data_IF_708040130954
#
_entry.id   IF_708040130954
#
_cell.length_a   1.000
_cell.length_b   1.000
_cell.length_c   1.000
_cell.angle_alpha   90.00
_cell.angle_beta   90.00
_cell.angle_gamma   90.00
#
_symmetry.space_group_name_H-M   'P 1'
#
loop_
_entity.id
_entity.type
_entity.pdbx_description
1 polymer ?
#
# COMPACT_ATOMS: atom_id res chain seq x y z
N UNK A 1 -3.46 18.96 -6.78
CA UNK A 1 -3.98 18.86 -8.23
C UNK A 1 -4.16 17.59 -8.65
N UNK A 2 -4.65 16.51 -7.89
CA UNK A 2 -4.55 15.29 -8.30
C UNK A 2 -6.02 14.61 -8.47
N UNK A 3 -6.55 15.05 -7.40
CA UNK A 3 -8.03 13.94 -6.50
C UNK A 3 -8.71 14.06 -7.86
N UNK A 4 -9.20 15.05 -8.45
CA UNK A 4 -9.83 15.34 -9.31
C UNK A 4 -10.09 14.86 -11.05
N UNK A 5 -8.68 14.76 -10.86
CA UNK A 5 -8.29 14.27 -12.01
C UNK A 5 -8.37 12.61 -12.22
N UNK A 6 -8.11 12.09 -11.00
CA UNK A 6 -8.47 10.62 -10.95
C UNK A 6 -10.06 10.54 -10.96
N UNK A 7 -10.71 10.82 -10.22
CA UNK A 7 -11.80 10.76 -10.24
C UNK A 7 -12.57 11.06 -11.55
N UNK A 8 -12.31 12.23 -12.24
CA UNK A 8 -13.01 12.62 -13.40
C UNK A 8 -12.42 11.33 -15.06
N UNK A 9 -11.42 11.21 -14.90
CA UNK A 9 -10.78 10.66 -15.49
C UNK A 9 -10.34 8.85 -15.44
N UNK A 10 -10.19 8.80 -14.04
CA UNK A 10 -9.69 7.19 -14.53
C UNK A 10 -10.96 6.81 -13.49
N UNK A 11 -11.41 7.15 -12.25
CA UNK A 11 -12.30 6.24 -11.30
C UNK A 11 -13.51 6.31 -12.50
N UNK A 12 -13.97 7.04 -13.04
CA UNK A 12 -15.47 7.01 -13.79
C UNK A 12 -15.00 6.24 -14.99
N UNK A 13 -14.00 6.12 -15.51
CA UNK A 13 -13.44 5.25 -16.56
C UNK A 13 -13.56 3.86 -16.58
N UNK A 14 -12.89 3.71 -15.19
CA UNK A 14 -12.77 2.45 -14.72
C UNK A 14 -14.18 2.12 -13.82
N UNK A 15 -15.36 2.84 -13.49
CA UNK A 15 -16.21 2.73 -12.89
C UNK A 15 -16.02 2.04 -11.45
N UNK A 16 -14.76 2.74 -11.03
CA UNK A 16 -14.32 3.04 -9.07
C UNK A 16 -15.38 3.24 -8.71
N UNK A 17 -15.62 2.48 -7.73
CA UNK A 17 -17.01 3.42 -6.67
C UNK A 17 -15.79 3.22 -4.85
N UNK A 18 -14.74 2.41 -4.97
CA UNK A 18 -13.77 2.59 -3.74
C UNK A 18 -12.80 2.47 -4.20
N UNK A 19 -11.90 2.88 -3.07
CA UNK A 19 -10.54 2.78 -2.92
C UNK A 19 -9.49 2.67 -1.43
N UNK A 20 -8.87 1.91 -1.65
CA UNK A 20 -7.67 1.41 -0.25
C UNK A 20 -6.57 2.38 -0.12
N UNK A 21 -6.80 3.16 0.89
CA UNK A 21 -5.50 3.97 1.16
C UNK A 21 -4.40 2.59 2.05
N UNK A 22 -3.44 2.71 2.30
CA UNK A 22 -2.38 2.00 3.54
C UNK A 22 -2.21 3.33 4.72
N UNK A 23 -2.46 2.80 5.99
CA UNK A 23 -2.18 3.95 7.05
C UNK A 23 -0.86 4.29 7.08
N UNK A 24 -0.09 5.56 7.38
CA UNK A 24 0.73 5.83 7.07
C UNK A 24 0.68 6.99 8.42
N UNK A 25 0.84 6.14 10.23
CA UNK A 25 0.89 7.37 11.10
C UNK A 25 2.31 8.11 11.73
N UNK A 26 3.40 7.20 11.00
CA UNK A 26 4.61 8.16 11.16
C UNK A 26 4.93 9.11 10.04
N UNK A 27 4.19 9.14 9.24
CA UNK A 27 4.45 10.00 8.07
C UNK A 27 3.89 11.10 8.02
N UNK A 28 3.93 12.72 8.91
CA UNK A 28 2.66 12.95 8.49
C UNK A 28 1.94 13.97 7.38
N UNK A 29 3.29 13.55 6.10
CA UNK A 29 3.01 14.09 4.87
C UNK A 29 1.40 12.98 4.21
N UNK A 30 1.60 11.83 4.06
CA UNK A 30 1.16 10.57 4.13
C UNK A 30 -0.29 10.69 4.60
N UNK A 31 -0.33 10.97 5.93
CA UNK A 31 -1.37 11.08 6.88
C UNK A 31 -2.55 12.18 6.31
N UNK A 32 -1.50 13.45 6.18
CA UNK A 32 -2.80 14.50 5.45
C UNK A 32 -3.27 14.35 4.26
N UNK A 33 -2.90 13.66 3.23
CA UNK A 33 -3.14 12.89 2.05
C UNK A 33 -4.55 12.00 2.68
N UNK A 34 -3.61 10.96 3.04
CA UNK A 34 -5.59 10.44 3.59
C UNK A 34 -5.92 11.23 4.01
N UNK A 35 -6.04 11.98 4.70
CA UNK A 35 -6.99 12.89 5.18
C UNK A 35 -8.30 13.60 4.13
N UNK A 36 -7.25 14.30 2.98
CA UNK A 36 -7.54 15.07 2.13
C UNK A 36 -8.73 14.23 0.67
N UNK A 37 -8.15 12.73 1.32
CA UNK A 37 -8.52 11.89 0.49
C UNK A 37 -10.27 11.46 0.77
N UNK A 38 -9.92 11.34 1.88
CA UNK A 38 -11.46 10.99 2.61
C UNK A 38 -12.15 11.88 2.34
N UNK A 39 -11.71 13.52 2.32
CA UNK A 39 -12.75 14.46 2.53
C UNK A 39 -13.54 14.88 1.08
N UNK A 40 -12.00 14.64 -0.04
CA UNK A 40 -12.70 14.64 -1.43
C UNK A 40 -13.48 13.71 -2.54
N UNK A 41 -12.96 12.38 -1.84
CA UNK A 41 -13.38 11.84 -3.26
C UNK A 41 -15.19 11.21 -2.72
N UNK A 42 -15.66 11.20 -1.63
CA UNK A 42 -17.17 11.04 -1.18
C UNK A 42 -17.59 11.33 -2.26
N UNK A 43 -17.20 12.70 -2.22
CA UNK A 43 -18.24 13.74 -3.50
C UNK A 43 -18.55 13.51 -4.86
N UNK A 44 -17.05 12.56 -5.41
CA UNK A 44 -17.70 12.02 -6.50
C UNK A 44 -17.97 10.83 -6.44
N UNK A 45 -18.70 10.10 -5.32
CA UNK A 45 -19.29 8.65 -5.22
C UNK A 45 -18.37 7.51 -4.38
N UNK A 46 -17.07 7.89 -4.65
CA UNK A 46 -16.01 7.06 -4.11
C UNK A 46 -15.43 7.05 -2.52
N UNK A 47 -15.81 5.94 -2.48
CA UNK A 47 -15.72 5.59 -0.94
C UNK A 47 -13.92 5.35 -0.32
N UNK A 48 -13.49 5.85 0.61
CA UNK A 48 -11.99 5.75 0.98
C UNK A 48 -11.91 4.64 2.00
N UNK A 49 -11.53 3.99 1.97
CA UNK A 49 -11.24 3.31 3.66
C UNK A 49 -9.42 3.29 3.50
N UNK A 50 -8.90 3.57 4.50
CA UNK A 50 -7.89 3.56 5.35
C UNK A 50 -7.62 1.95 6.19
N UNK A 51 -6.87 1.34 5.24
CA UNK A 51 -6.81 -0.18 5.74
C UNK A 51 -5.30 -0.02 7.23
N UNK A 52 -5.26 -0.59 8.02
CA UNK A 52 -3.89 -0.78 9.22
C UNK A 52 -2.67 -1.30 8.04
N UNK A 53 -1.78 -0.84 8.56
CA UNK A 53 -0.27 -1.52 8.18
C UNK A 53 -0.28 -3.00 8.69
N UNK A 54 0.08 -4.39 7.76
CA UNK A 54 0.27 -5.56 8.81
C UNK A 54 1.90 -5.24 9.14
N UNK A 55 1.80 -5.96 10.13
CA UNK A 55 3.40 -6.42 10.83
C UNK A 55 3.14 -7.81 11.31
N UNK A 56 4.44 -7.89 11.62
CA UNK A 56 4.63 -9.19 11.86
C UNK A 56 5.81 -9.43 13.11
N UNK A 57 6.28 -10.05 13.62
CA UNK A 57 6.82 -10.21 15.01
C UNK A 57 7.12 -8.36 15.57
N UNK A 58 6.62 -7.60 15.43
CA UNK A 58 6.47 -6.03 15.97
C UNK A 58 6.80 -5.25 15.10
N UNK A 59 7.59 -5.61 13.73
CA UNK A 59 8.14 -4.74 12.74
C UNK A 59 6.59 -4.65 11.46
N UNK A 60 7.07 -3.55 10.98
CA UNK A 60 6.03 -3.09 9.77
C UNK A 60 6.54 -3.47 8.17
N UNK A 61 5.74 -4.74 7.92
CA UNK A 61 5.83 -5.30 6.65
C UNK A 61 6.09 -4.36 5.55
N UNK A 62 7.39 -4.33 4.81
CA UNK A 62 7.61 -3.23 3.28
C UNK A 62 8.45 -4.10 2.69
N UNK A 63 8.16 -3.15 1.56
CA UNK A 63 8.71 -3.88 0.60
C UNK A 63 10.36 -3.30 0.40
N UNK A 64 10.74 -2.11 1.40
CA UNK A 64 11.88 -1.97 1.94
C UNK A 64 12.77 -2.51 2.42
N UNK A 65 11.86 -3.21 3.39
CA UNK A 65 12.55 -4.33 4.25
C UNK A 65 12.88 -5.83 3.51
N UNK A 66 11.72 -6.32 2.24
CA UNK A 66 12.25 -7.08 2.12
C UNK A 66 13.47 -7.06 0.98
N UNK A 67 13.62 -6.02 0.55
CA UNK A 67 15.16 -5.77 -0.28
C UNK A 67 16.30 -5.44 0.02
N UNK A 68 15.90 -4.94 1.56
CA UNK A 68 16.97 -5.42 2.49
C UNK A 68 17.56 -6.87 2.33
N UNK A 69 16.58 -7.71 3.28
CA UNK A 69 16.88 -9.01 3.29
C UNK A 69 17.45 -9.50 2.10
N UNK A 70 16.60 -9.38 0.78
CA UNK A 70 17.25 -9.72 -0.59
C UNK A 70 18.65 -10.10 -0.34
N UNK A 71 18.51 -8.36 -0.74
CA UNK A 71 20.17 -8.28 -0.50
C UNK A 71 21.33 -8.51 0.73
N UNK A 72 21.15 -9.27 1.34
CA UNK A 72 21.40 -10.13 2.52
C UNK A 72 21.39 -11.58 2.30
N UNK A 73 20.99 -12.33 1.11
CA UNK A 73 20.29 -13.26 0.87
C UNK A 73 19.67 -14.29 2.16
N UNK A 74 19.17 -13.73 2.69
CA UNK A 74 18.47 -13.62 3.87
C UNK A 74 16.78 -13.97 3.65
N UNK A 75 16.25 -14.95 2.89
CA UNK A 75 15.28 -15.76 2.50
C UNK A 75 14.59 -16.38 3.82
N UNK A 76 14.99 -16.52 4.67
CA UNK A 76 14.41 -16.97 6.18
C UNK A 76 13.42 -16.12 6.51
N UNK A 77 13.91 -15.28 6.55
CA UNK A 77 13.54 -13.53 6.94
C UNK A 77 12.70 -13.28 5.75
N UNK A 78 12.90 -13.32 4.79
CA UNK A 78 11.64 -12.78 3.95
C UNK A 78 10.52 -13.78 3.43
N UNK A 79 10.70 -15.22 3.80
CA UNK A 79 9.41 -16.03 3.97
C UNK A 79 8.48 -15.99 5.32
N UNK A 80 8.72 -15.41 6.57
CA UNK A 80 7.94 -14.67 7.40
C UNK A 80 7.27 -13.55 7.11
N UNK A 81 7.52 -13.04 6.05
CA UNK A 81 6.96 -11.31 5.90
C UNK A 81 6.43 -11.00 4.29
N UNK A 82 6.10 -12.25 3.42
CA UNK A 82 5.69 -12.30 2.09
C UNK A 82 5.03 -13.73 1.94
N UNK A 83 3.80 -13.50 1.06
CA UNK A 83 3.21 -14.92 0.64
C UNK A 83 3.71 -16.03 0.06
N UNK A 84 3.19 -17.23 0.48
CA UNK A 84 4.13 -18.37 -0.62
C UNK A 84 4.35 -18.04 -2.03
N UNK A 85 4.04 -17.58 -2.62
CA UNK A 85 4.24 -17.44 -4.08
C UNK A 85 5.53 -16.19 -4.06
N UNK A 86 5.04 -15.20 -3.64
CA UNK A 86 6.48 -13.87 -3.47
C UNK A 86 7.59 -14.78 -3.18
N UNK A 87 7.84 -15.71 -2.00
CA UNK A 87 8.78 -16.24 -1.25
C UNK A 87 9.07 -16.93 -2.66
N UNK A 88 8.79 -17.99 -3.19
CA UNK A 88 9.32 -18.65 -4.21
C UNK A 88 9.95 -18.17 -5.39
N UNK A 89 8.81 -17.04 -6.28
CA UNK A 89 9.56 -16.07 -7.43
C UNK A 89 10.99 -15.49 -6.94
N UNK A 90 11.04 -15.08 -5.33
CA UNK A 90 12.76 -14.30 -5.27
C UNK A 90 13.47 -15.34 -5.29
N UNK A 91 13.10 -16.33 -4.66
CA UNK A 91 14.08 -17.27 -4.68
C UNK A 91 14.65 -17.66 -5.76
N UNK A 92 13.72 -17.86 -6.69
CA UNK A 92 14.04 -18.20 -8.24
C UNK A 92 14.66 -17.13 -9.07
N UNK A 93 14.89 -16.15 -8.59
CA UNK A 93 14.63 -14.92 -9.53
C UNK A 93 16.05 -14.30 -9.03
N UNK A 94 16.42 -14.51 -7.80
CA UNK A 94 17.64 -13.52 -6.89
C UNK A 94 18.60 -14.82 -6.47
#
# INVERSE_FOLDING_TARGET
MEAWFFCEYIAKALNISKIFLGNEPKCQITQQYNEKMQELLPAYDIEVEIIERISTNGDVISASKVREFLASRDFSSIEAIVPKPTYQFLKENY
#
